data_IF_551794239964
#
_entry.id   IF_551794239964
#
_cell.length_a   1.000
_cell.length_b   1.000
_cell.length_c   1.000
_cell.angle_alpha   90.00
_cell.angle_beta   90.00
_cell.angle_gamma   90.00
#
_symmetry.space_group_name_H-M   'P 1'
#
loop_
_entity.id
_entity.type
_entity.pdbx_description
1 polymer ?
#
# COMPACT_ATOMS: atom_id res chain seq x y z
N UNK A 1 -11.32 -24.17 19.20
CA UNK A 1 -11.46 -23.53 19.72
C UNK A 1 -11.40 -21.90 19.59
N UNK A 2 -12.03 -20.67 18.68
CA UNK A 2 -11.29 -19.51 18.97
C UNK A 2 -11.27 -18.59 19.87
N UNK A 3 -9.97 -17.96 20.07
CA UNK A 3 -9.30 -17.42 20.99
C UNK A 3 -10.40 -15.96 20.99
N UNK A 4 -10.94 -15.70 22.44
CA UNK A 4 -11.54 -14.65 22.61
C UNK A 4 -10.98 -13.21 22.16
N UNK A 5 -9.94 -12.89 21.76
CA UNK A 5 -9.59 -11.88 20.98
C UNK A 5 -9.82 -12.47 19.10
N UNK A 6 -10.05 -13.75 18.42
CA UNK A 6 -10.62 -14.34 17.46
C UNK A 6 -11.81 -13.56 17.31
N UNK A 7 -12.31 -14.13 18.17
CA UNK A 7 -13.99 -14.22 18.41
C UNK A 7 -14.60 -12.34 18.21
N UNK A 8 -13.98 -11.57 18.99
CA UNK A 8 -13.99 -10.30 19.05
C UNK A 8 -13.61 -9.60 18.07
N UNK A 9 -12.52 -9.55 17.09
CA UNK A 9 -12.03 -9.41 15.88
C UNK A 9 -13.74 -9.94 14.78
N UNK A 10 -13.94 -10.89 14.59
CA UNK A 10 -15.06 -11.62 13.80
C UNK A 10 -16.36 -10.77 14.05
N UNK A 11 -16.26 -10.32 15.26
CA UNK A 11 -17.65 -9.66 15.92
C UNK A 11 -17.06 -8.29 15.14
N UNK A 12 -15.90 -7.42 15.12
CA UNK A 12 -16.06 -6.02 14.80
C UNK A 12 -16.10 -6.04 13.19
N UNK A 13 -17.02 -5.03 13.14
CA UNK A 13 -17.71 -4.87 11.85
C UNK A 13 -16.81 -3.51 11.36
N UNK A 14 -15.54 -3.00 11.81
CA UNK A 14 -14.33 -2.01 11.13
C UNK A 14 -13.02 -3.12 11.06
N UNK A 15 -13.18 -4.33 11.54
CA UNK A 15 -12.11 -5.04 10.96
C UNK A 15 -11.85 -5.40 9.71
N UNK A 16 -10.92 -5.64 9.20
CA UNK A 16 -10.32 -5.51 7.72
C UNK A 16 -10.92 -7.38 7.36
N UNK A 17 -11.54 -7.22 6.61
CA UNK A 17 -12.34 -8.94 6.70
C UNK A 17 -11.94 -8.97 4.43
N UNK A 18 -11.86 -10.28 4.19
CA UNK A 18 -11.98 -10.89 3.08
C UNK A 18 -12.83 -10.93 2.63
N UNK A 19 -13.87 -11.74 3.45
CA UNK A 19 -14.69 -12.81 2.57
C UNK A 19 -15.78 -11.94 3.61
N UNK A 20 -17.19 -11.88 3.32
CA UNK A 20 -18.46 -11.84 4.52
C UNK A 20 -19.47 -12.73 3.93
N UNK A 21 -20.06 -13.23 5.10
CA UNK A 21 -21.67 -13.75 5.00
C UNK A 21 -22.01 -13.36 3.92
N UNK A 22 -23.27 -14.35 3.57
CA UNK A 22 -24.53 -13.81 2.81
C UNK A 22 -25.55 -12.87 3.50
N UNK A 23 -25.19 -13.20 4.96
CA UNK A 23 -26.71 -12.28 5.69
C UNK A 23 -26.02 -10.86 6.34
N UNK A 24 -24.03 -10.75 6.61
CA UNK A 24 -23.20 -9.81 6.63
C UNK A 24 -23.67 -8.96 5.00
N UNK A 25 -23.48 -9.10 3.92
CA UNK A 25 -24.07 -8.21 2.87
C UNK A 25 -25.06 -8.76 2.61
N UNK A 26 -25.99 -8.99 2.91
CA UNK A 26 -27.60 -8.60 2.74
C UNK A 26 -27.78 -7.58 3.88
N UNK A 27 -27.28 -7.35 5.07
CA UNK A 27 -27.09 -6.60 6.20
C UNK A 27 -26.43 -4.89 5.45
N UNK A 28 -25.29 -4.99 4.60
CA UNK A 28 -24.71 -3.95 4.22
C UNK A 28 -25.49 -3.39 2.76
N UNK A 29 -26.12 -4.41 1.93
CA UNK A 29 -27.29 -3.78 1.29
C UNK A 29 -28.12 -2.34 1.16
N UNK A 30 -28.63 -2.78 2.87
CA UNK A 30 -29.83 -2.61 3.53
C UNK A 30 -29.20 -1.39 3.90
N UNK A 31 -28.13 -1.67 4.51
CA UNK A 31 -27.98 -0.13 5.43
C UNK A 31 -27.04 1.22 4.55
N UNK A 32 -26.66 0.41 3.96
CA UNK A 32 -25.74 1.21 3.12
C UNK A 32 -26.36 2.00 2.49
N UNK A 33 -27.91 1.43 1.60
CA UNK A 33 -28.63 2.29 1.20
C UNK A 33 -29.47 3.18 2.04
N UNK A 34 -29.99 2.82 3.08
CA UNK A 34 -30.74 3.42 4.19
C UNK A 34 -29.93 4.49 4.91
N UNK A 35 -28.72 4.27 4.99
CA UNK A 35 -27.95 5.47 5.84
C UNK A 35 -27.31 6.41 4.96
N UNK A 36 -27.63 5.97 3.28
CA UNK A 36 -27.16 7.20 2.70
C UNK A 36 -28.19 7.74 1.73
N UNK A 37 -29.19 7.28 2.00
CA UNK A 37 -30.77 7.98 1.49
C UNK A 37 -30.63 9.37 2.51
N UNK A 38 -30.67 8.73 3.67
CA UNK A 38 -30.62 9.56 5.32
C UNK A 38 -30.08 10.95 4.73
N UNK A 39 -28.32 10.54 4.38
CA UNK A 39 -27.48 11.58 4.48
C UNK A 39 -27.91 12.38 3.47
N UNK A 40 -28.18 11.90 1.86
CA UNK A 40 -28.91 12.58 1.02
C UNK A 40 -30.24 13.76 1.40
N UNK A 41 -31.18 12.91 1.50
CA UNK A 41 -32.07 13.65 2.02
C UNK A 41 -31.92 14.63 3.12
N UNK A 42 -31.28 14.68 4.10
CA UNK A 42 -31.02 15.90 4.96
C UNK A 42 -30.42 16.47 4.25
N UNK A 43 -29.25 16.37 3.48
CA UNK A 43 -28.80 17.56 3.12
C UNK A 43 -29.27 18.39 2.36
N UNK A 44 -30.02 17.56 1.24
CA UNK A 44 -30.73 18.27 0.28
C UNK A 44 -31.94 19.28 0.80
N UNK A 45 -32.38 18.70 2.20
CA UNK A 45 -33.85 19.35 2.67
C UNK A 45 -33.23 20.61 3.23
N UNK A 46 -31.72 20.73 4.11
CA UNK A 46 -31.33 21.58 4.87
C UNK A 46 -30.53 22.86 3.56
N UNK A 47 -30.61 22.71 2.88
CA UNK A 47 -29.66 23.13 1.34
C UNK A 47 -30.72 24.35 1.03
N UNK A 48 -32.05 24.03 1.35
CA UNK A 48 -33.12 24.45 1.05
C UNK A 48 -34.25 25.09 1.81
N UNK A 49 -34.32 24.24 3.19
CA UNK A 49 -35.07 24.34 3.92
C UNK A 49 -34.52 24.95 5.48
N UNK A 50 -35.03 25.95 6.53
CA UNK A 50 -34.62 26.19 7.19
C UNK A 50 -35.31 25.04 9.20
N UNK A 51 -34.76 24.80 9.67
CA UNK A 51 -35.24 24.50 11.11
C UNK A 51 -36.25 25.14 11.68
N UNK A 52 -37.64 24.16 12.33
CA UNK A 52 -38.39 24.91 12.80
C UNK A 52 -38.42 24.73 14.02
N UNK A 53 -37.68 24.06 14.83
CA UNK A 53 -37.46 23.10 16.12
C UNK A 53 -36.56 24.07 16.76
N UNK A 54 -36.98 23.76 18.12
CA UNK A 54 -35.76 24.37 19.04
C UNK A 54 -35.25 25.88 19.24
N UNK A 55 -34.46 26.63 20.16
CA UNK A 55 -34.42 27.78 20.64
C UNK A 55 -32.72 28.51 20.81
N UNK A 56 -32.01 28.19 19.52
CA UNK A 56 -30.91 28.46 19.08
C UNK A 56 -31.38 29.43 17.65
N UNK A 57 -30.59 30.03 17.29
CA UNK A 57 -30.00 30.19 15.79
C UNK A 57 -30.50 29.10 14.98
N UNK A 58 -31.50 29.10 14.22
CA UNK A 58 -31.46 27.83 12.87
C UNK A 58 -31.61 28.80 11.84
N UNK A 59 -30.83 27.93 10.78
CA UNK A 59 -30.77 28.41 9.33
C UNK A 59 -30.56 27.32 8.54
N UNK A 60 -30.24 27.28 6.94
CA UNK A 60 -30.07 26.79 6.37
C UNK A 60 -28.56 26.64 6.40
N UNK A 61 -27.68 25.22 5.61
CA UNK A 61 -26.63 25.19 5.50
C UNK A 61 -25.64 27.07 5.23
N UNK A 62 -26.09 27.04 3.82
CA UNK A 62 -25.60 28.14 3.19
C UNK A 62 -25.41 29.37 4.23
N UNK A 63 -26.79 29.58 4.64
CA UNK A 63 -27.01 31.05 5.37
C UNK A 63 -26.34 30.88 6.66
N UNK A 64 -26.16 29.76 7.56
CA UNK A 64 -25.50 29.50 8.65
C UNK A 64 -23.84 30.04 8.31
N UNK A 65 -23.20 29.67 6.64
CA UNK A 65 -21.80 29.78 6.43
C UNK A 65 -21.43 31.66 6.14
N UNK A 66 -23.11 31.98 5.74
CA UNK A 66 -22.53 33.44 5.16
C UNK A 66 -23.14 34.64 6.52
N UNK A 67 -23.66 34.12 7.82
CA UNK A 67 -23.92 34.54 9.13
C UNK A 67 -22.66 34.91 9.28
N UNK A 68 -21.95 33.40 9.44
CA UNK A 68 -20.33 33.59 10.09
C UNK A 68 -19.20 33.67 9.16
N UNK A 69 -18.56 34.82 9.20
CA UNK A 69 -18.12 34.66 7.95
C UNK A 69 -16.69 34.23 8.89
N UNK A 70 -16.27 33.60 8.05
CA UNK A 70 -14.74 33.41 8.44
C UNK A 70 -13.37 33.05 7.11
N UNK A 71 -12.21 33.07 7.68
CA UNK A 71 -11.14 32.32 7.31
C UNK A 71 -11.37 30.91 6.37
N UNK A 72 -12.46 30.48 6.43
CA UNK A 72 -13.03 29.43 5.85
C UNK A 72 -14.48 29.22 5.42
N UNK A 73 -14.88 30.87 5.24
CA UNK A 73 -16.23 30.62 4.43
C UNK A 73 -16.27 29.96 3.52
N UNK A 74 -16.70 28.52 2.83
CA UNK A 74 -17.27 28.15 1.67
C UNK A 74 -18.40 29.09 0.31
N UNK A 75 -17.90 29.08 -0.69
CA UNK A 75 -18.53 29.44 -1.99
C UNK A 75 -19.88 28.07 -1.75
N UNK A 76 -20.98 28.48 -1.58
CA UNK A 76 -22.70 27.43 -2.02
C UNK A 76 -22.34 26.59 -3.15
N UNK A 77 -22.25 26.98 -4.24
CA UNK A 77 -22.18 26.46 -5.59
C UNK A 77 -21.35 25.45 -5.81
N UNK A 78 -20.16 25.81 -5.16
CA UNK A 78 -18.72 24.55 -5.77
C UNK A 78 -19.15 23.90 -5.11
N UNK A 79 -19.55 23.86 -3.68
CA UNK A 79 -20.10 23.19 -2.66
C UNK A 79 -20.56 22.00 -2.65
N UNK A 80 -22.09 22.18 -3.48
CA UNK A 80 -23.39 21.34 -3.89
C UNK A 80 -22.56 21.51 -5.03
N UNK A 81 -22.20 21.54 -5.56
CA UNK A 81 -21.39 20.51 -7.25
C UNK A 81 -20.84 19.34 -6.69
N UNK A 82 -19.38 19.99 -5.72
CA UNK A 82 -19.01 18.93 -5.14
C UNK A 82 -19.85 17.81 -4.47
N UNK A 83 -20.64 18.05 -3.36
CA UNK A 83 -21.55 16.98 -2.90
C UNK A 83 -22.13 16.55 -3.79
N UNK A 84 -23.12 17.11 -4.55
CA UNK A 84 -23.82 16.58 -5.81
C UNK A 84 -23.09 14.91 -6.81
N UNK A 85 -21.82 15.49 -7.37
CA UNK A 85 -20.92 14.51 -7.97
C UNK A 85 -20.58 13.54 -6.49
N UNK A 86 -20.38 13.84 -5.46
CA UNK A 86 -20.05 12.62 -4.74
C UNK A 86 -21.24 11.55 -4.45
N UNK A 87 -22.88 12.24 -4.17
CA UNK A 87 -23.60 11.23 -4.03
C UNK A 87 -23.82 10.75 -5.04
N UNK A 88 -23.35 10.83 -6.47
CA UNK A 88 -23.74 10.18 -7.71
C UNK A 88 -22.51 8.96 -8.12
N UNK A 89 -21.54 9.28 -7.24
CA UNK A 89 -20.59 8.74 -7.28
C UNK A 89 -20.80 7.50 -6.68
N UNK A 90 -21.50 7.65 -5.03
CA UNK A 90 -21.61 6.64 -4.50
C UNK A 90 -22.41 5.61 -4.64
N UNK A 91 -23.21 6.18 -6.11
CA UNK A 91 -24.73 5.62 -6.27
C UNK A 91 -23.95 4.14 -6.86
N UNK A 92 -22.87 4.41 -7.76
CA UNK A 92 -21.90 3.95 -8.65
C UNK A 92 -20.96 2.70 -7.28
N UNK A 93 -20.84 3.33 -6.62
CA UNK A 93 -20.21 2.36 -5.32
C UNK A 93 -20.93 1.12 -5.10
N UNK A 94 -22.09 1.38 -4.15
CA UNK A 94 -23.45 0.70 -3.66
C UNK A 94 -23.84 -0.37 -4.83
N UNK A 95 -23.59 0.36 -6.08
CA UNK A 95 -23.77 -0.89 -7.04
C UNK A 95 -22.95 -2.06 -7.12
N UNK A 96 -21.93 -2.19 -6.79
CA UNK A 96 -21.17 -3.28 -6.84
C UNK A 96 -21.45 -4.10 -5.34
N UNK A 97 -22.50 -3.55 -4.27
CA UNK A 97 -22.57 -4.39 -3.47
C UNK A 97 -23.68 -5.42 -4.14
N UNK A 98 -24.13 -5.08 -5.41
CA UNK A 98 -25.58 -6.12 -6.04
C UNK A 98 -24.55 -6.88 -7.30
N UNK A 99 -23.56 -6.61 -7.66
CA UNK A 99 -22.29 -7.06 -8.30
C UNK A 99 -22.78 -8.92 -8.71
N UNK A 100 -23.01 -9.39 -10.08
CA UNK A 100 -22.72 -10.57 -9.94
C UNK A 100 -20.79 -11.52 -9.35
N UNK A 101 -20.21 -10.31 -9.51
CA UNK A 101 -18.37 -10.65 -9.27
C UNK A 101 -18.27 -10.52 -7.92
N UNK A 102 -18.10 -11.29 -7.23
CA UNK A 102 -17.72 -11.30 -6.10
C UNK A 102 -16.61 -11.10 -4.82
N UNK A 103 -15.99 -10.68 -5.74
CA UNK A 103 -14.33 -9.64 -5.39
C UNK A 103 -15.17 -8.42 -5.27
N UNK A 104 -15.68 -8.19 -6.07
CA UNK A 104 -16.28 -6.53 -6.08
C UNK A 104 -17.33 -6.29 -4.87
N UNK A 105 -18.08 -7.37 -4.85
CA UNK A 105 -18.97 -7.51 -3.64
C UNK A 105 -18.47 -7.36 -2.48
N UNK A 106 -17.39 -8.23 -2.12
CA UNK A 106 -16.38 -7.96 -0.89
C UNK A 106 -15.81 -7.06 -0.54
N UNK A 107 -14.87 -6.63 -1.08
CA UNK A 107 -14.61 -5.41 -1.48
C UNK A 107 -15.75 -3.90 -1.28
N UNK A 108 -16.42 -4.02 -1.87
CA UNK A 108 -17.65 -3.38 -1.33
C UNK A 108 -17.83 -3.51 0.22
N UNK A 109 -18.66 -4.28 0.68
CA UNK A 109 -18.77 -4.59 1.88
C UNK A 109 -17.60 -4.72 2.98
N UNK A 110 -16.42 -4.18 2.56
CA UNK A 110 -15.38 -4.28 3.51
C UNK A 110 -15.19 -2.75 3.82
N UNK A 111 -15.09 -1.60 3.07
CA UNK A 111 -15.83 -0.51 3.42
C UNK A 111 -17.36 -0.08 4.09
N UNK A 112 -18.28 -1.17 3.93
CA UNK A 112 -19.40 -0.67 4.50
C UNK A 112 -19.52 -0.06 5.87
N UNK A 113 -19.58 -0.72 6.68
CA UNK A 113 -19.34 -0.43 8.00
C UNK A 113 -18.76 1.05 8.13
N UNK A 114 -17.74 1.56 7.93
CA UNK A 114 -17.18 2.85 7.83
C UNK A 114 -18.22 3.94 6.82
N UNK A 115 -18.58 3.23 5.48
CA UNK A 115 -19.65 4.16 4.89
C UNK A 115 -20.92 3.99 5.48
N UNK A 116 -21.33 3.53 6.41
CA UNK A 116 -22.84 3.40 7.02
C UNK A 116 -22.31 4.38 8.00
N UNK A 117 -21.38 4.05 9.12
CA UNK A 117 -21.24 5.13 9.82
C UNK A 117 -20.56 6.46 9.55
N UNK A 118 -20.18 6.44 8.46
CA UNK A 118 -19.95 7.95 8.07
C UNK A 118 -21.29 9.02 7.49
N UNK A 119 -21.79 8.41 6.78
CA UNK A 119 -23.44 8.87 7.10
C UNK A 119 -24.35 8.97 7.81
N UNK A 120 -24.19 8.47 9.00
CA UNK A 120 -24.80 8.74 10.25
C UNK A 120 -23.85 10.15 11.28
N UNK A 121 -23.09 9.87 10.88
CA UNK A 121 -22.25 10.96 11.36
C UNK A 121 -22.43 12.56 11.01
N UNK A 122 -22.52 12.26 9.68
CA UNK A 122 -22.94 13.56 8.29
C UNK A 122 -24.34 13.69 8.56
N UNK A 123 -24.71 12.88 8.94
CA UNK A 123 -26.62 13.21 9.40
C UNK A 123 -26.55 13.69 10.63
N UNK A 124 -25.81 13.79 11.80
CA UNK A 124 -25.81 14.30 13.21
C UNK A 124 -25.13 15.48 12.55
N UNK A 125 -24.16 15.30 12.28
CA UNK A 125 -23.23 17.04 11.72
C UNK A 125 -24.43 18.11 10.99
N UNK A 126 -25.05 17.63 10.25
CA UNK A 126 -25.81 18.83 9.59
C UNK A 126 -26.99 18.79 9.98
N UNK A 127 -28.06 18.05 11.31
CA UNK A 127 -28.89 18.38 12.39
C UNK A 127 -28.19 19.23 13.26
N UNK A 128 -27.12 19.34 13.85
CA UNK A 128 -26.05 19.99 14.83
C UNK A 128 -26.05 21.48 14.25
N UNK A 129 -25.52 21.52 12.93
CA UNK A 129 -25.01 22.56 12.39
C UNK A 129 -25.81 23.70 11.89
N UNK A 130 -27.25 22.95 11.80
CA UNK A 130 -28.25 23.52 11.08
C UNK A 130 -29.13 24.58 11.81
N UNK A 131 -28.82 23.53 13.17
CA UNK A 131 -29.03 24.23 14.61
C UNK A 131 -28.02 25.38 15.45
N UNK A 132 -26.86 25.57 15.13
CA UNK A 132 -26.14 26.28 15.47
C UNK A 132 -25.44 25.68 16.92
N UNK A 133 -25.39 23.87 16.64
CA UNK A 133 -24.54 23.33 17.84
C UNK A 133 -23.22 22.74 17.32
N UNK A 134 -22.54 23.88 17.18
CA UNK A 134 -21.43 24.07 16.56
C UNK A 134 -20.15 23.25 17.48
N UNK A 135 -20.03 23.47 18.85
CA UNK A 135 -19.10 22.70 19.48
C UNK A 135 -19.24 21.05 19.31
N UNK A 136 -20.68 20.58 19.41
CA UNK A 136 -21.15 19.36 19.04
C UNK A 136 -21.18 18.91 17.55
N UNK A 137 -21.16 19.54 16.73
CA UNK A 137 -20.83 19.31 15.22
C UNK A 137 -19.44 19.13 14.95
N UNK A 138 -18.52 20.13 15.19
CA UNK A 138 -17.08 20.20 15.65
C UNK A 138 -16.55 18.36 16.18
N UNK A 139 -16.93 17.58 17.59
CA UNK A 139 -16.73 16.62 18.02
C UNK A 139 -17.33 15.35 16.91
N UNK A 140 -18.58 15.61 16.52
CA UNK A 140 -18.82 14.42 15.50
C UNK A 140 -17.80 14.79 13.97
N UNK A 141 -17.53 16.02 13.65
CA UNK A 141 -16.45 15.68 12.80
C UNK A 141 -14.98 15.47 12.74
N UNK A 142 -14.59 15.81 13.71
CA UNK A 142 -13.76 14.66 14.20
C UNK A 142 -12.84 13.18 14.64
N UNK A 143 -14.96 12.94 14.96
CA UNK A 143 -15.01 10.95 15.22
C UNK A 143 -15.07 10.90 13.49
N UNK A 144 -15.54 11.32 12.68
CA UNK A 144 -16.04 11.22 11.42
C UNK A 144 -14.61 10.96 10.57
N UNK A 145 -13.41 12.29 11.09
CA UNK A 145 -12.37 12.06 10.55
C UNK A 145 -11.65 10.90 10.65
N UNK A 146 -12.00 10.61 12.08
CA UNK A 146 -11.05 9.40 12.48
C UNK A 146 -11.38 7.85 11.69
N UNK A 147 -13.00 8.06 11.62
CA UNK A 147 -13.32 6.74 10.77
C UNK A 147 -12.55 6.82 9.51
N UNK A 148 -12.96 7.58 8.84
CA UNK A 148 -12.54 8.09 7.39
C UNK A 148 -10.89 7.83 7.76
N UNK A 149 -9.84 8.08 8.19
CA UNK A 149 -8.99 8.29 8.03
C UNK A 149 -8.27 6.43 8.57
N UNK A 150 -8.87 5.98 9.74
CA UNK A 150 -9.18 4.58 9.55
C UNK A 150 -8.97 4.05 8.58
N UNK A 151 -10.49 4.06 7.94
CA UNK A 151 -10.66 3.46 6.14
C UNK A 151 -9.58 3.71 5.02
N UNK A 152 -8.94 4.91 5.01
CA UNK A 152 -8.65 5.22 4.37
C UNK A 152 -6.98 4.58 4.49
N UNK A 153 -6.64 4.50 5.86
CA UNK A 153 -5.10 3.34 5.88
C UNK A 153 -5.64 1.53 5.83
N UNK A 154 -6.56 1.44 5.68
CA UNK A 154 -6.54 0.21 5.65
C UNK A 154 -6.85 -0.20 4.41
N UNK A 155 -7.45 0.63 3.79
CA UNK A 155 -8.35 0.17 2.68
C UNK A 155 -7.73 0.97 1.47
N UNK A 156 -6.46 1.42 1.41
CA UNK A 156 -5.45 2.51 0.63
C UNK A 156 -5.58 2.07 -1.03
N UNK A 157 -5.43 0.61 -1.07
CA UNK A 157 -5.39 0.14 -2.01
C UNK A 157 -6.61 -0.70 -3.39
N UNK A 158 -7.56 0.16 -2.51
CA UNK A 158 -9.17 -0.11 -3.34
C UNK A 158 -9.17 0.08 -4.49
N UNK A 159 -9.85 -0.25 -5.95
CA UNK A 159 -9.85 0.59 -6.69
C UNK A 159 -10.64 1.70 -6.32
N UNK A 160 -9.67 2.71 -7.74
CA UNK A 160 -10.31 3.91 -7.53
C UNK A 160 -11.60 4.94 -7.79
N UNK A 161 -12.65 3.34 -8.47
CA UNK A 161 -13.91 4.12 -7.91
C UNK A 161 -14.29 3.51 -7.06
N UNK A 162 -14.25 3.18 -6.17
CA UNK A 162 -14.49 2.56 -4.70
C UNK A 162 -14.30 3.70 -3.78
N UNK A 163 -12.75 3.86 -3.94
CA UNK A 163 -11.64 4.53 -3.00
C UNK A 163 -12.15 6.08 -2.92
N UNK A 164 -12.26 6.74 -4.19
CA UNK A 164 -13.13 7.94 -4.41
C UNK A 164 -14.12 8.48 -3.64
N UNK A 165 -15.26 7.83 -3.69
CA UNK A 165 -16.83 8.13 -3.30
C UNK A 165 -16.60 8.02 -1.79
N UNK A 166 -16.07 6.55 -1.39
CA UNK A 166 -16.35 6.47 -0.25
C UNK A 166 -15.10 6.59 0.96
N UNK A 167 -14.20 7.12 0.43
CA UNK A 167 -13.00 7.61 0.99
C UNK A 167 -12.05 8.36 1.01
N UNK A 168 -11.80 8.97 -0.34
CA UNK A 168 -11.17 10.16 -0.60
C UNK A 168 -11.73 11.27 -0.42
N UNK A 169 -13.16 11.63 -1.20
CA UNK A 169 -13.72 12.49 -1.40
C UNK A 169 -14.53 12.98 0.40
N UNK A 170 -14.94 12.12 1.28
CA UNK A 170 -15.67 11.92 2.34
C UNK A 170 -14.54 12.54 3.18
N UNK A 171 -13.30 11.85 3.02
CA UNK A 171 -12.40 12.43 4.22
C UNK A 171 -12.28 13.70 3.51
N UNK A 172 -11.85 13.76 2.48
CA UNK A 172 -11.48 15.77 2.03
C UNK A 172 -12.08 16.76 2.42
N UNK A 173 -13.85 16.27 2.01
CA UNK A 173 -14.58 17.21 3.17
C UNK A 173 -14.57 17.31 4.25
N UNK A 174 -14.59 16.33 5.34
CA UNK A 174 -14.65 16.03 6.47
C UNK A 174 -13.06 16.69 7.21
N UNK A 175 -12.10 16.99 6.52
CA UNK A 175 -10.86 17.72 7.05
C UNK A 175 -10.89 19.37 6.28
N UNK A 176 -12.02 19.55 5.83
CA UNK A 176 -12.15 21.22 5.65
C UNK A 176 -12.80 21.48 6.43
N UNK A 177 -13.98 20.71 6.49
CA UNK A 177 -14.85 20.91 7.50
C UNK A 177 -14.52 21.09 9.08
N UNK A 178 -13.92 20.81 9.56
CA UNK A 178 -12.83 20.74 10.79
C UNK A 178 -12.59 22.27 10.50
N UNK A 179 -11.80 23.11 9.80
CA UNK A 179 -12.11 24.27 9.86
C UNK A 179 -12.95 25.13 10.04
N UNK A 180 -13.91 24.71 8.31
CA UNK A 180 -15.19 25.62 8.57
C UNK A 180 -15.92 25.79 9.79
N UNK A 181 -16.07 24.39 10.17
CA UNK A 181 -17.18 24.47 11.49
C UNK A 181 -16.36 24.88 12.97
N UNK A 182 -15.33 24.56 12.73
CA UNK A 182 -13.98 25.02 14.31
C UNK A 182 -14.38 26.93 13.91
N UNK A 183 -14.09 27.33 12.88
CA UNK A 183 -13.84 28.87 12.90
C UNK A 183 -15.24 29.63 12.99
N UNK A 184 -16.02 28.99 12.67
CA UNK A 184 -17.60 29.70 12.77
C UNK A 184 -17.63 29.28 14.61
N UNK A 185 -17.16 27.94 15.30
CA UNK A 185 -17.51 27.90 16.18
C UNK A 185 -16.61 29.07 17.46
N UNK A 186 -15.32 29.52 17.12
CA UNK A 186 -14.66 30.72 17.53
C UNK A 186 -14.58 31.99 16.48
N UNK A 187 -16.01 32.10 16.15
CA UNK A 187 -16.25 33.46 15.43
C UNK A 187 -16.17 34.58 16.40
N UNK A 188 -15.34 35.38 15.64
CA UNK A 188 -14.79 36.79 16.59
C UNK A 188 -14.42 37.48 14.88
N UNK A 189 -15.06 38.17 14.82
CA UNK A 189 -14.76 38.98 13.03
C UNK A 189 -13.79 39.89 13.56
N UNK A 190 -13.15 40.93 14.57
CA UNK A 190 -12.53 41.99 14.81
C UNK A 190 -11.22 41.42 15.17
N UNK A 191 -11.16 40.03 15.54
CA UNK A 191 -10.18 39.48 16.61
C UNK A 191 -9.11 39.37 15.71
N UNK A 192 -7.69 39.78 15.83
CA UNK A 192 -6.91 39.68 15.15
C UNK A 192 -6.21 38.07 15.12
N UNK A 193 -6.31 37.76 16.27
CA UNK A 193 -5.85 36.47 16.41
C UNK A 193 -6.68 35.08 15.75
N UNK A 194 -7.73 35.42 14.97
CA UNK A 194 -8.24 34.48 14.54
C UNK A 194 -8.33 34.63 12.90
N UNK A 195 -7.80 35.63 12.41
CA UNK A 195 -7.39 36.23 11.38
C UNK A 195 -5.88 35.54 11.11
N UNK A 196 -4.82 35.62 12.13
CA UNK A 196 -3.39 34.88 11.91
C UNK A 196 -3.66 33.51 11.42
N UNK A 197 -4.39 32.67 12.51
CA UNK A 197 -4.98 31.46 12.44
C UNK A 197 -5.11 30.99 11.41
N UNK A 198 -6.51 31.74 10.92
CA UNK A 198 -6.77 32.01 9.44
C UNK A 198 -5.97 31.42 8.55
N UNK A 199 -5.07 32.25 8.61
CA UNK A 199 -3.93 32.20 6.90
C UNK A 199 -3.12 31.51 7.40
N UNK A 200 -2.75 30.72 8.84
CA UNK A 200 -1.76 29.60 9.07
C UNK A 200 -2.57 28.12 8.74
N UNK A 201 -3.56 28.36 9.35
CA UNK A 201 -4.20 26.69 8.73
C UNK A 201 -4.85 26.64 7.59
N UNK A 202 -4.62 27.70 6.68
CA UNK A 202 -5.40 27.24 5.34
C UNK A 202 -4.24 26.40 4.75
N UNK A 203 -2.94 26.63 4.91
CA UNK A 203 -2.14 25.62 4.14
C UNK A 203 -1.68 23.93 4.61
N UNK A 204 -2.66 23.85 5.90
CA UNK A 204 -2.73 22.23 6.37
C UNK A 204 -3.79 22.08 5.35
N UNK A 205 -4.48 22.48 4.53
CA UNK A 205 -4.88 21.90 3.23
C UNK A 205 -4.01 20.95 2.12
N UNK A 206 -2.78 22.06 1.46
CA UNK A 206 -1.65 21.82 0.91
C UNK A 206 -0.77 20.90 1.29
N UNK A 207 -0.44 21.15 2.54
CA UNK A 207 0.47 19.85 3.64
C UNK A 207 -0.27 18.39 3.29
N UNK A 208 -1.46 18.30 4.18
CA UNK A 208 -2.24 17.12 3.89
C UNK A 208 -2.85 16.62 2.62
N UNK A 209 -3.05 16.70 1.51
CA UNK A 209 -3.11 16.46 -0.05
C UNK A 209 -2.00 16.72 -0.44
N UNK A 210 -0.76 17.02 -0.44
CA UNK A 210 0.37 16.46 -0.23
C UNK A 210 1.22 15.55 -0.08
N UNK A 211 0.83 14.95 1.41
CA UNK A 211 1.37 14.08 2.18
C UNK A 211 0.43 13.17 1.16
N UNK A 212 -0.61 12.88 0.72
CA UNK A 212 -1.17 11.94 -0.31
C UNK A 212 -0.97 11.38 -2.00
N UNK A 213 -0.73 12.75 -2.16
CA UNK A 213 -0.43 12.65 -3.74
C UNK A 213 1.02 12.30 -3.78
N UNK A 214 1.87 12.78 -2.81
CA UNK A 214 3.25 12.11 -3.07
C UNK A 214 3.78 10.83 -2.31
N UNK A 215 3.08 10.44 -1.19
CA UNK A 215 3.71 9.35 -0.37
C UNK A 215 2.02 8.21 -0.95
N UNK A 216 1.07 8.37 -1.33
CA UNK A 216 -0.12 7.29 -1.70
C UNK A 216 -0.04 7.46 -3.10
N UNK A 217 0.39 8.42 -3.70
CA UNK A 217 -0.23 8.38 -5.74
C UNK A 217 -1.51 8.88 -5.96
N UNK A 218 -2.08 9.44 -4.64
CA UNK A 218 -3.64 9.33 -4.83
C UNK A 218 -3.86 10.44 -5.04
N UNK A 219 -4.21 10.37 -6.41
CA UNK A 219 -5.18 11.50 -7.34
C UNK A 219 -6.33 11.94 -7.15
N UNK A 220 -7.14 11.19 -6.82
CA UNK A 220 -8.44 11.57 -5.71
C UNK A 220 -8.54 12.24 -4.96
N UNK A 221 -7.65 12.10 -4.25
CA UNK A 221 -7.69 13.20 -2.93
C UNK A 221 -7.16 14.43 -3.27
N UNK A 222 -6.46 14.47 -3.65
CA UNK A 222 -5.36 15.88 -4.46
C UNK A 222 -6.50 16.81 -5.14
N UNK A 223 -7.73 16.14 -5.86
CA UNK A 223 -8.78 16.41 -6.55
C UNK A 223 -9.26 17.20 -5.80
N UNK A 224 -10.03 16.31 -4.75
CA UNK A 224 -11.15 16.77 -4.28
C UNK A 224 -10.97 17.93 -2.93
N UNK A 225 -9.68 18.04 -2.36
CA UNK A 225 -8.82 19.10 -1.71
C UNK A 225 -8.96 20.25 -2.82
N UNK A 226 -8.51 20.13 -3.66
CA UNK A 226 -8.10 21.19 -4.88
C UNK A 226 -9.67 22.05 -5.01
N UNK A 227 -10.51 21.45 -5.35
CA UNK A 227 -12.16 21.48 -5.60
C UNK A 227 -12.43 22.44 -4.18
N UNK A 228 -12.40 21.68 -3.30
CA UNK A 228 -12.30 22.67 -1.60
C UNK A 228 -11.79 23.74 -1.52
N UNK A 229 -10.49 24.04 -2.10
CA UNK A 229 -9.64 25.01 -2.06
C UNK A 229 -9.97 25.87 -2.48
N UNK A 230 -11.06 25.64 -4.09
CA UNK A 230 -11.40 26.88 -4.80
C UNK A 230 -12.93 27.18 -3.96
N UNK A 231 -13.21 26.28 -3.69
CA UNK A 231 -14.66 26.65 -2.61
C UNK A 231 -14.11 27.98 -1.86
N UNK A 232 -13.40 28.00 -0.73
CA UNK A 232 -12.50 28.72 0.09
C UNK A 232 -12.25 30.02 -0.72
N UNK A 233 -11.51 29.88 -1.80
CA UNK A 233 -10.48 31.26 -2.62
C UNK A 233 -11.63 31.87 -3.54
N UNK A 234 -12.74 31.12 -3.61
CA UNK A 234 -14.24 32.09 -4.44
C UNK A 234 -14.91 32.71 -3.75
N UNK A 235 -15.15 32.39 -2.31
CA UNK A 235 -16.13 32.92 -1.25
C UNK A 235 -15.15 33.87 -0.42
N UNK A 236 -13.91 33.71 -0.06
CA UNK A 236 -12.85 34.96 -0.10
C UNK A 236 -12.62 35.67 -0.49
N UNK A 237 -12.71 35.69 -1.99
CA UNK A 237 -12.37 36.62 -3.03
C UNK A 237 -13.91 37.85 -2.94
N UNK A 238 -14.50 37.53 -2.83
CA UNK A 238 -15.87 37.97 -3.30
C UNK A 238 -16.01 38.69 -1.98
N UNK A 239 -15.82 38.05 -0.72
CA UNK A 239 -15.99 39.10 0.39
C UNK A 239 -15.08 39.77 1.25
N UNK A 240 -13.88 39.15 0.88
CA UNK A 240 -12.54 40.23 1.47
C UNK A 240 -12.20 40.36 2.96
N UNK A 241 -12.95 38.99 3.43
CA UNK A 241 -12.86 39.15 5.07
C UNK A 241 -11.44 39.47 6.00
N UNK A 242 -10.60 38.52 4.98
CA UNK A 242 -9.38 38.39 4.93
C UNK A 242 -8.50 38.78 3.96
N UNK A 243 -7.39 39.55 3.96
CA UNK A 243 -7.16 40.59 2.43
C UNK A 243 -6.31 39.48 1.72
N UNK A 244 -5.33 38.25 2.19
CA UNK A 244 -4.66 37.37 1.84
C UNK A 244 -4.93 35.83 1.48
N UNK A 245 -6.34 36.13 2.25
CA UNK A 245 -6.65 34.32 2.31
C UNK A 245 -7.66 33.63 0.94
N UNK A 246 -7.94 34.53 -0.02
CA UNK A 246 -7.92 34.03 -1.36
C UNK A 246 -6.82 33.99 -2.32
N UNK A 247 -5.54 34.60 -1.71
CA UNK A 247 -4.11 34.24 -2.38
C UNK A 247 -3.91 32.60 -2.46
N UNK A 248 -3.92 32.71 -0.81
CA UNK A 248 -3.12 30.93 -0.53
C UNK A 248 -4.39 30.37 -0.86
N UNK A 249 -5.52 30.26 -1.01
CA UNK A 249 -6.82 29.27 -1.25
C UNK A 249 -6.40 28.93 -2.72
N UNK A 250 -6.12 30.25 -3.87
CA UNK A 250 -6.28 29.44 -5.07
C UNK A 250 -4.42 28.86 -5.57
N UNK A 251 -3.59 29.49 -4.71
CA UNK A 251 -2.58 28.78 -4.84
C UNK A 251 -2.29 27.46 -4.15
N UNK A 252 -2.90 27.45 -3.33
CA UNK A 252 -3.16 25.75 -2.65
C UNK A 252 -3.98 24.99 -4.37
N UNK A 253 -5.23 25.77 -4.82
CA UNK A 253 -5.84 24.47 -5.26
C UNK A 253 -5.02 24.68 -6.69
N UNK A 254 -3.97 25.70 -7.16
CA UNK A 254 -3.02 25.29 -8.23
C UNK A 254 -2.30 24.46 -8.17
N UNK A 255 -1.67 24.27 -7.13
CA UNK A 255 -0.48 23.27 -6.50
C UNK A 255 -1.43 22.22 -6.80
N UNK A 256 -2.59 21.80 -5.91
CA UNK A 256 -2.69 20.78 -5.75
C UNK A 256 -3.46 19.81 -6.96
N UNK A 257 -3.55 20.61 -7.54
CA UNK A 257 -4.75 20.42 -9.16
C UNK A 257 -3.08 20.29 -9.98
N UNK A 258 -2.52 20.66 -10.52
CA UNK A 258 -1.23 20.27 -11.48
C UNK A 258 -0.79 19.24 -10.59
N UNK A 259 -0.11 19.18 -9.63
CA UNK A 259 0.36 17.85 -8.57
C UNK A 259 -0.38 16.96 -8.94
N UNK A 260 -2.09 17.03 -8.66
CA UNK A 260 -2.95 15.74 -9.08
C UNK A 260 -2.54 14.99 -10.36
N UNK A 261 -2.51 16.68 -11.66
CA UNK A 261 -2.72 15.63 -12.89
C UNK A 261 -1.04 15.25 -13.23
N UNK A 262 -0.56 15.88 -13.00
CA UNK A 262 1.27 15.02 -12.96
C UNK A 262 1.15 13.60 -12.18
N UNK A 263 -0.13 13.29 -11.35
CA UNK A 263 0.04 11.62 -10.85
C UNK A 263 -0.80 11.01 -11.67
N UNK A 264 -1.81 11.73 -11.72
CA UNK A 264 -3.19 10.74 -13.03
C UNK A 264 -3.21 10.86 -14.13
N UNK A 265 -2.04 11.59 -15.01
CA UNK A 265 -1.72 11.43 -16.24
C UNK A 265 -1.21 10.16 -16.52
N UNK A 266 -0.07 9.54 -16.16
CA UNK A 266 0.61 8.33 -16.21
C UNK A 266 -0.39 7.08 -16.00
N UNK A 267 -1.06 7.31 -14.69
CA UNK A 267 -2.31 5.98 -14.56
C UNK A 267 -3.55 6.31 -15.98
N UNK A 268 -3.70 7.21 -15.94
CA UNK A 268 -4.43 6.94 -17.53
C UNK A 268 -4.24 6.75 -18.79
N UNK A 269 -2.91 6.89 -19.18
CA UNK A 269 -2.13 6.75 -20.54
C UNK A 269 -1.30 5.59 -20.58
N UNK A 270 -1.79 4.78 -19.60
CA UNK A 270 -1.17 3.22 -19.51
C UNK A 270 0.54 3.25 -20.16
N UNK A 271 0.99 4.57 -20.21
CA UNK A 271 2.46 4.52 -19.91
C UNK A 271 3.29 4.87 -18.80
N UNK A 272 3.81 3.39 -18.35
CA UNK A 272 5.12 3.64 -16.82
C UNK A 272 6.23 4.59 -17.25
N UNK A 273 6.13 5.71 -16.39
CA UNK A 273 7.33 6.50 -16.28
C UNK A 273 8.27 5.73 -15.32
N UNK A 274 9.28 5.32 -15.90
CA UNK A 274 10.13 5.23 -14.41
C UNK A 274 10.61 6.20 -13.51
N UNK A 275 9.26 6.57 -12.99
CA UNK A 275 10.37 6.59 -11.39
C UNK A 275 10.32 6.09 -10.17
N UNK A 276 11.79 6.21 -9.30
CA UNK A 276 11.98 5.42 -8.39
C UNK A 276 10.95 5.24 -7.54
N UNK A 277 10.31 3.85 -7.69
CA UNK A 277 9.36 3.31 -6.41
C UNK A 277 10.76 2.83 -5.08
N UNK A 278 10.14 3.99 -4.27
CA UNK A 278 10.40 3.54 -2.93
C UNK A 278 9.42 2.61 -2.67
N UNK A 279 9.35 1.42 -2.95
CA UNK A 279 8.92 0.21 -2.22
C UNK A 279 8.40 -0.01 -0.83
N UNK A 280 7.37 0.83 -0.59
CA UNK A 280 6.37 0.16 0.00
C UNK A 280 6.07 -1.16 0.06
N UNK A 281 6.46 -2.05 1.07
CA UNK A 281 6.13 -3.45 1.24
C UNK A 281 4.59 -4.27 0.54
N UNK A 282 4.75 -4.36 -0.50
CA UNK A 282 3.03 -5.19 -1.37
C UNK A 282 3.21 -6.19 -0.60
N UNK A 283 2.38 -6.63 0.29
CA UNK A 283 2.38 -7.87 1.12
C UNK A 283 1.62 -8.39 0.41
N UNK A 284 2.21 -9.29 -0.69
CA UNK A 284 1.74 -9.88 -1.59
C UNK A 284 2.40 -11.14 -1.29
N UNK A 285 2.92 -11.87 -0.17
CA UNK A 285 3.02 -13.34 0.76
C UNK A 285 1.80 -13.69 1.34
N UNK A 286 0.96 -13.85 1.37
CA UNK A 286 0.05 -14.47 2.20
C UNK A 286 -1.35 -15.13 1.21
N UNK A 287 -1.02 -16.23 0.58
CA UNK A 287 -2.30 -16.84 0.07
C UNK A 287 -2.44 -18.04 1.56
N UNK A 288 -3.65 -17.85 2.27
CA UNK A 288 -3.92 -18.26 3.06
C UNK A 288 -4.01 -20.25 2.50
N UNK A 289 -2.64 -21.27 3.08
CA UNK A 289 -2.64 -22.24 3.12
C UNK A 289 -3.83 -22.63 3.96
N UNK A 290 -4.81 -23.88 3.62
CA UNK A 290 -5.91 -24.31 4.24
C UNK A 290 -6.68 -23.47 5.05
N UNK A 291 -7.91 -23.36 4.50
CA UNK A 291 -9.46 -23.27 5.60
C UNK A 291 -9.38 -24.91 5.96
N UNK A 292 -9.23 -25.25 7.19
CA UNK A 292 -9.98 -26.18 7.81
C UNK A 292 -11.78 -25.84 7.83
N UNK A 293 -12.00 -26.77 6.72
CA UNK A 293 -13.30 -27.48 6.52
C UNK A 293 -12.99 -29.18 7.19
N UNK A 294 -13.70 -29.55 8.27
CA UNK A 294 -13.74 -30.88 8.94
C UNK A 294 -14.73 -31.08 7.50
N UNK A 295 -13.79 -31.48 6.82
CA UNK A 295 -13.89 -32.73 5.91
C UNK A 295 -12.52 -34.08 6.10
N UNK A 296 -12.55 -34.48 7.06
CA UNK A 296 -12.09 -35.66 7.11
C UNK A 296 -11.28 -36.02 6.10
N UNK A 297 -10.44 -36.04 5.11
CA UNK A 297 -9.83 -36.67 3.98
C UNK A 297 -8.21 -35.91 4.29
N UNK A 298 -7.29 -37.28 4.39
CA UNK A 298 -6.19 -36.46 4.24
C UNK A 298 -5.38 -36.06 2.85
N UNK A 299 -4.95 -34.90 2.70
CA UNK A 299 -4.77 -34.04 1.42
C UNK A 299 -4.15 -35.53 0.65
N UNK A 300 -4.77 -35.24 -0.73
CA UNK A 300 -4.07 -36.34 -1.63
C UNK A 300 -2.04 -35.28 -1.52
N UNK A 301 -1.08 -36.53 -1.43
CA UNK A 301 -0.40 -35.71 -1.92
C UNK A 301 0.25 -35.18 -3.45
N UNK A 302 1.00 -34.50 -3.30
CA UNK A 302 1.39 -33.99 -5.18
C UNK A 302 1.86 -35.41 -5.85
N UNK A 303 1.37 -36.01 -6.99
CA UNK A 303 1.50 -37.07 -7.14
C UNK A 303 2.83 -37.29 -7.55
N UNK A 304 4.27 -36.25 -7.56
CA UNK A 304 5.18 -36.46 -8.26
C UNK A 304 6.11 -35.96 -7.10
N UNK A 305 7.15 -36.78 -6.82
CA UNK A 305 8.56 -36.66 -5.69
C UNK A 305 9.44 -35.48 -6.63
N UNK A 306 8.43 -34.00 -6.73
CA UNK A 306 9.35 -33.06 -6.73
C UNK A 306 9.32 -31.82 -6.30
N UNK A 307 10.21 -31.21 -5.96
CA UNK A 307 10.23 -30.07 -4.75
C UNK A 307 10.49 -28.91 -5.65
N UNK A 308 10.41 -27.42 -5.02
CA UNK A 308 10.98 -26.37 -5.94
C UNK A 308 11.74 -25.46 -4.65
N UNK A 309 12.77 -24.92 -4.73
CA UNK A 309 13.26 -24.30 -4.24
C UNK A 309 13.79 -22.83 -4.79
N UNK A 310 13.19 -21.51 -4.34
CA UNK A 310 13.41 -20.38 -4.97
C UNK A 310 14.61 -19.06 -3.73
N UNK A 311 15.54 -18.58 -4.36
CA UNK A 311 16.00 -17.64 -3.65
C UNK A 311 16.32 -16.41 -4.33
N UNK A 312 16.72 -15.08 -3.62
CA UNK A 312 16.87 -13.85 -3.84
C UNK A 312 17.70 -13.37 -2.75
N UNK A 313 19.31 -13.02 -3.35
CA UNK A 313 20.30 -12.30 -2.72
C UNK A 313 20.53 -10.77 -3.28
N UNK A 314 20.43 -9.76 -2.65
CA UNK A 314 20.89 -8.89 -2.94
C UNK A 314 22.73 -8.58 -2.69
N UNK A 315 22.70 -7.83 -4.14
CA UNK A 315 24.54 -8.22 -4.68
C UNK A 315 25.14 -7.16 -3.75
N UNK A 316 24.82 -6.16 -3.54
CA UNK A 316 25.55 -4.31 -2.47
C UNK A 316 26.00 -5.42 -1.14
N UNK A 317 24.70 -6.04 -0.97
CA UNK A 317 25.42 -7.01 0.58
C UNK A 317 26.26 -7.77 0.66
N UNK A 318 26.46 -8.58 -0.80
CA UNK A 318 27.67 -9.65 -1.16
C UNK A 318 29.32 -9.03 -1.25
N UNK A 319 28.62 -7.38 -1.99
CA UNK A 319 30.38 -6.57 -2.14
C UNK A 319 30.51 -5.94 -0.75
N UNK A 320 29.43 -5.77 -0.02
CA UNK A 320 30.30 -5.31 1.36
C UNK A 320 30.91 -6.21 2.08
N UNK A 321 30.22 -7.67 2.23
CA UNK A 321 30.80 -8.80 2.87
C UNK A 321 32.16 -9.34 2.15
N UNK A 322 32.74 -9.17 0.89
CA UNK A 322 33.81 -9.23 0.18
C UNK A 322 34.74 -7.73 0.55
N UNK A 323 34.09 -6.73 0.69
CA UNK A 323 35.49 -5.57 0.67
C UNK A 323 36.12 -5.72 2.04
N UNK A 324 35.07 -6.54 3.07
CA UNK A 324 35.85 -6.66 4.32
C UNK A 324 36.99 -7.90 5.00
N UNK A 325 37.74 -7.87 5.55
CA UNK A 325 38.30 -9.12 5.86
C UNK A 325 37.97 -10.33 6.20
N UNK A 326 36.57 -10.19 6.38
CA UNK A 326 35.70 -11.46 6.44
C UNK A 326 35.76 -12.09 4.90
N UNK A 327 35.28 -11.55 3.83
CA UNK A 327 35.43 -11.39 2.38
C UNK A 327 35.67 -13.35 1.92
N UNK A 328 37.73 -13.24 2.52
CA UNK A 328 37.75 -14.99 2.18
C UNK A 328 37.38 -15.87 2.66
N UNK A 329 37.12 -15.88 4.14
CA UNK A 329 36.20 -16.87 5.09
C UNK A 329 34.50 -17.16 4.52
N UNK A 330 33.96 -15.91 4.05
CA UNK A 330 32.59 -16.29 3.42
C UNK A 330 32.69 -16.53 1.98
N UNK A 331 33.75 -16.79 1.24
CA UNK A 331 33.73 -17.48 -0.71
C UNK A 331 34.42 -18.90 0.26
N UNK A 332 35.61 -18.87 1.39
CA UNK A 332 35.08 -20.49 1.34
C UNK A 332 34.10 -21.61 2.10
N UNK A 333 33.36 -20.70 2.50
CA UNK A 333 32.01 -21.10 3.13
C UNK A 333 31.17 -21.82 2.45
N UNK A 334 31.37 -20.78 1.00
CA UNK A 334 30.24 -21.16 -0.43
C UNK A 334 30.90 -22.00 -1.06
N UNK A 335 32.07 -21.82 -1.51
CA UNK A 335 32.52 -22.44 -2.92
C UNK A 335 33.49 -23.67 -2.61
N UNK A 336 33.76 -24.85 -3.16
CA UNK A 336 34.56 -25.95 -3.23
C UNK A 336 35.60 -25.40 -3.53
N UNK A 337 36.86 -26.14 -3.49
CA UNK A 337 38.69 -25.58 -4.18
C UNK A 337 38.11 -25.51 -5.51
N UNK A 338 37.58 -26.17 -5.99
CA UNK A 338 37.37 -26.39 -7.37
C UNK A 338 36.26 -25.57 -7.70
N UNK A 339 35.83 -24.87 -7.28
CA UNK A 339 35.01 -23.51 -7.75
C UNK A 339 35.11 -22.28 -7.49
N UNK A 340 37.01 -22.27 -7.21
CA UNK A 340 37.16 -21.05 -6.60
C UNK A 340 37.54 -20.07 -7.93
N UNK A 341 37.94 -21.29 -8.62
CA UNK A 341 38.94 -20.45 -10.07
C UNK A 341 38.16 -20.01 -11.10
N UNK A 342 36.46 -20.31 -11.10
CA UNK A 342 35.47 -19.75 -12.12
C UNK A 342 35.21 -18.07 -11.36
N UNK A 343 35.44 -17.65 -10.08
CA UNK A 343 35.35 -16.81 -8.99
C UNK A 343 36.08 -15.28 -10.25
N UNK A 344 35.29 -14.30 -10.43
CA UNK A 344 36.27 -13.62 -11.73
C UNK A 344 37.19 -12.87 -10.79
N UNK A 345 38.51 -13.39 -11.41
CA UNK A 345 39.62 -12.45 -10.67
C UNK A 345 39.56 -10.77 -10.94
N UNK A 346 40.12 -10.05 -9.87
CA UNK A 346 40.16 -8.65 -9.87
C UNK A 346 41.48 -8.30 -9.12
N UNK A 347 42.34 -7.97 -10.51
CA UNK A 347 43.83 -7.55 -9.18
C UNK A 347 43.71 -6.97 -8.29
N UNK A 348 44.25 -7.23 -7.35
CA UNK A 348 44.38 -7.05 -5.79
C UNK A 348 44.80 -6.04 -5.08
N UNK A 349 44.94 -5.09 -5.81
CA UNK A 349 45.68 -3.73 -5.14
C UNK A 349 45.07 -2.58 -5.22
N UNK A 350 43.72 -3.13 -4.35
CA UNK A 350 43.15 -1.75 -3.91
C UNK A 350 42.72 -2.26 -2.36
N UNK A 351 43.06 -2.33 -1.38
CA UNK A 351 42.84 -2.39 -0.24
C UNK A 351 42.05 -1.03 0.04
N UNK A 352 40.45 -1.20 0.29
CA UNK A 352 40.14 -0.02 0.88
C UNK A 352 40.33 0.14 1.95
N UNK A 353 41.11 1.68 2.29
CA UNK A 353 41.21 2.19 3.44
C UNK A 353 39.87 2.65 4.29
N UNK A 354 40.02 1.63 5.45
CA UNK A 354 38.91 1.99 6.52
C UNK A 354 37.49 1.42 6.09
N UNK A 355 37.15 -0.13 6.61
CA UNK A 355 35.73 0.05 6.09
C UNK A 355 34.60 0.48 6.81
N UNK A 356 35.09 1.44 7.68
CA UNK A 356 33.67 2.39 8.08
C UNK A 356 32.98 3.22 7.26
N UNK A 357 33.76 3.60 5.89
CA UNK A 357 33.08 4.34 4.92
C UNK A 357 32.23 3.85 4.21
N UNK A 358 32.27 2.14 4.21
CA UNK A 358 31.35 1.57 3.11
C UNK A 358 29.84 1.67 3.83
N UNK A 359 29.38 2.43 5.17
CA UNK A 359 28.70 2.19 5.76
C UNK A 359 27.50 3.80 5.16
N UNK A 360 28.20 4.64 4.55
CA UNK A 360 27.13 5.85 4.25
C UNK A 360 27.53 6.12 2.72
N UNK A 361 28.25 4.62 1.67
CA UNK A 361 28.46 5.27 0.39
C UNK A 361 26.69 4.45 -0.07
N UNK A 362 26.28 5.21 -0.99
CA UNK A 362 25.05 4.15 -1.76
C UNK A 362 25.26 3.25 -3.13
N UNK A 363 24.75 2.82 -3.62
CA UNK A 363 24.54 1.58 -4.67
C UNK A 363 25.36 1.98 -5.19
N UNK A 364 25.45 3.12 -6.23
CA UNK A 364 26.02 3.81 -7.49
C UNK A 364 27.41 3.61 -7.33
N UNK A 365 28.00 3.97 -5.77
CA UNK A 365 29.36 4.34 -6.01
C UNK A 365 29.71 2.33 -5.78
N UNK A 366 29.46 1.33 -5.16
CA UNK A 366 29.55 0.38 -5.12
C UNK A 366 29.79 -0.05 -6.72
N UNK A 367 28.56 -0.01 -7.50
CA UNK A 367 28.43 -0.06 -9.01
C UNK A 367 29.65 0.69 -9.90
N UNK A 368 30.69 1.65 -9.22
CA UNK A 368 31.52 2.69 -9.64
C UNK A 368 32.47 1.55 -9.93
N UNK A 369 32.57 0.56 -8.71
CA UNK A 369 33.57 -0.59 -8.60
C UNK A 369 33.26 -1.20 -9.24
N UNK A 370 33.34 -1.44 -10.58
CA UNK A 370 33.38 -2.63 -11.81
C UNK A 370 33.57 -4.17 -11.41
N UNK A 371 35.45 -4.05 -10.85
CA UNK A 371 35.53 -5.58 -10.88
C UNK A 371 34.68 -6.38 -9.34
N UNK A 372 34.94 -5.46 -8.26
CA UNK A 372 34.22 -5.82 -7.14
C UNK A 372 33.06 -5.94 -7.11
N UNK A 373 31.82 -5.29 -8.30
CA UNK A 373 30.58 -5.42 -8.48
C UNK A 373 30.62 -6.97 -9.04
N UNK A 374 31.45 -6.54 -10.08
CA UNK A 374 31.76 -8.20 -11.17
C UNK A 374 31.20 -9.18 -10.17
N UNK A 375 32.50 -9.32 -9.03
CA UNK A 375 32.98 -10.50 -8.18
C UNK A 375 31.68 -10.84 -7.28
N UNK A 376 31.29 -9.54 -6.82
CA UNK A 376 29.84 -10.24 -5.98
C UNK A 376 28.30 -10.31 -6.67
N UNK A 377 28.74 -9.74 -7.97
CA UNK A 377 27.10 -10.69 -8.48
C UNK A 377 27.12 -11.91 -8.91
N UNK A 378 28.40 -12.26 -9.19
CA UNK A 378 28.85 -14.20 -9.45
C UNK A 378 28.34 -14.65 -8.24
N UNK A 379 29.00 -14.04 -7.54
CA UNK A 379 28.98 -14.66 -5.87
C UNK A 379 27.12 -14.73 -5.37
N UNK A 380 26.92 -14.07 -5.31
CA UNK A 380 25.46 -13.59 -5.17
C UNK A 380 24.52 -14.65 -6.02
N UNK A 381 24.95 -14.07 -7.62
CA UNK A 381 23.85 -15.73 -7.96
C UNK A 381 24.01 -17.02 -8.08
N UNK A 382 25.64 -17.61 -7.48
CA UNK A 382 25.93 -18.89 -7.03
C UNK A 382 25.44 -19.57 -5.59
N UNK A 383 25.14 -17.85 -4.89
CA UNK A 383 24.85 -17.84 -3.32
C UNK A 383 23.22 -18.02 -3.39
N UNK A 384 22.70 -18.27 -4.40
CA UNK A 384 21.62 -17.77 -4.47
C UNK A 384 21.06 -19.03 -5.11
N UNK A 385 21.48 -19.72 -6.46
CA UNK A 385 21.29 -21.13 -6.49
C UNK A 385 21.69 -22.06 -5.56
N UNK A 386 22.92 -22.37 -5.17
CA UNK A 386 23.19 -23.44 -3.88
C UNK A 386 21.66 -23.31 -2.91
N UNK A 387 21.52 -21.66 -2.30
CA UNK A 387 20.10 -21.71 -1.09
C UNK A 387 18.80 -22.50 -2.20
N UNK A 388 18.40 -21.86 -3.15
CA UNK A 388 17.45 -22.33 -4.00
C UNK A 388 17.68 -23.99 -3.90
N UNK A 389 18.73 -24.82 -4.44
CA UNK A 389 18.95 -26.39 -4.39
C UNK A 389 19.24 -26.59 -2.98
N UNK A 390 19.33 -26.04 -1.76
CA UNK A 390 19.11 -26.57 -0.73
C UNK A 390 17.73 -26.61 -0.45
N UNK A 391 16.54 -25.75 -0.83
CA UNK A 391 15.00 -25.46 -0.38
C UNK A 391 14.87 -26.74 -1.40
N UNK A 392 15.49 -26.85 -2.57
CA UNK A 392 14.45 -27.95 -3.22
C UNK A 392 14.67 -29.55 -2.82
N UNK A 393 15.59 -29.69 -1.70
CA UNK A 393 15.95 -31.16 -1.48
C UNK A 393 15.63 -31.12 0.48
N UNK A 394 14.13 -31.32 0.47
CA UNK A 394 13.86 -30.98 2.02
C UNK A 394 14.39 -32.28 2.92
N UNK A 395 14.24 -33.24 2.42
CA UNK A 395 14.75 -34.47 3.06
C UNK A 395 16.38 -34.31 3.61
N UNK A 396 17.06 -34.26 2.28
CA UNK A 396 18.82 -34.11 2.83
C UNK A 396 19.19 -33.01 3.05
N UNK A 397 19.97 -33.06 4.37
CA UNK A 397 20.93 -32.06 4.63
C UNK A 397 22.37 -31.51 3.88
N UNK A 398 21.67 -31.06 3.14
CA UNK A 398 22.94 -30.58 2.47
C UNK A 398 23.67 -29.19 3.31
N UNK A 399 24.66 -29.04 2.42
CA UNK A 399 25.78 -27.84 2.63
C UNK A 399 26.21 -27.35 1.35
N UNK A 400 26.52 -25.99 1.51
CA UNK A 400 26.89 -25.74 -0.09
C UNK A 400 28.10 -26.07 0.03
N UNK A 401 28.78 -27.39 0.01
CA UNK A 401 29.83 -27.59 -0.81
C UNK A 401 29.47 -29.13 -1.29
N UNK A 402 28.33 -29.83 -0.75
CA UNK A 402 27.95 -30.86 -1.19
C UNK A 402 26.96 -30.52 -2.50
N UNK A 403 26.93 -28.83 -3.12
CA UNK A 403 26.44 -28.77 -4.22
C UNK A 403 27.08 -27.74 -5.23
N UNK A 404 27.33 -28.24 -6.43
CA UNK A 404 28.35 -27.62 -7.47
C UNK A 404 27.31 -27.34 -8.61
N UNK A 405 27.90 -25.67 -9.00
CA UNK A 405 26.97 -25.53 -10.34
C UNK A 405 27.65 -25.59 -11.89
N UNK A 406 27.17 -26.37 -12.12
CA UNK A 406 27.90 -26.49 -13.50
C UNK A 406 27.51 -25.89 -14.81
N UNK A 407 27.73 -25.52 -16.00
CA UNK A 407 26.82 -25.34 -17.27
C UNK A 407 27.38 -26.58 -18.19
N UNK A 408 26.02 -26.96 -18.66
CA UNK A 408 25.98 -28.01 -19.59
C UNK A 408 26.56 -27.79 -20.83
N UNK A 409 27.73 -28.34 -21.76
CA UNK A 409 28.15 -27.91 -22.99
C UNK A 409 26.94 -28.67 -23.65
N UNK A 410 26.44 -28.48 -24.73
CA UNK A 410 25.68 -29.11 -25.47
C UNK A 410 26.04 -30.36 -26.48
N UNK A 411 27.27 -31.39 -25.77
CA UNK A 411 28.06 -32.20 -25.66
C UNK A 411 27.85 -33.24 -25.13
N UNK A 412 26.53 -34.20 -25.13
CA UNK A 412 26.50 -35.29 -23.90
C UNK A 412 27.82 -35.56 -23.30
N UNK A 413 27.66 -36.14 -21.97
CA UNK A 413 28.54 -36.29 -20.95
C UNK A 413 29.56 -35.44 -20.50
N UNK A 414 30.25 -34.39 -21.00
CA UNK A 414 30.70 -33.40 -20.42
C UNK A 414 30.36 -32.43 -19.92
N UNK A 415 30.45 -32.51 -18.64
CA UNK A 415 29.96 -31.19 -17.52
C UNK A 415 31.21 -30.28 -17.27
N UNK A 416 31.05 -29.12 -18.03
CA UNK A 416 32.30 -27.88 -18.09
C UNK A 416 31.73 -26.88 -17.33
N UNK A 417 32.53 -26.82 -16.65
CA UNK A 417 32.54 -25.13 -15.50
C UNK A 417 32.37 -23.77 -16.12
N UNK A 418 32.59 -24.06 -17.49
CA UNK A 418 33.23 -22.64 -18.20
C UNK A 418 32.45 -22.57 -19.71
N UNK A 419 31.54 -23.92 -19.68
CA UNK A 419 30.30 -23.79 -20.97
C UNK A 419 29.77 -22.71 -20.88
N UNK A 420 29.40 -22.55 -22.23
CA UNK A 420 27.85 -21.54 -22.75
C UNK A 420 26.84 -22.10 -22.13
N UNK A 421 26.69 -23.17 -22.00
CA UNK A 421 24.89 -23.60 -21.74
C UNK A 421 24.20 -23.51 -20.36
N UNK A 422 23.36 -24.23 -20.30
CA UNK A 422 22.43 -23.71 -19.10
C UNK A 422 22.72 -24.32 -17.94
N UNK A 423 22.98 -23.53 -16.77
CA UNK A 423 23.46 -24.50 -15.58
C UNK A 423 22.45 -25.41 -15.21
N UNK A 424 23.02 -25.81 -14.40
CA UNK A 424 22.76 -27.62 -13.62
C UNK A 424 23.36 -27.08 -12.20
N UNK A 425 22.11 -27.77 -11.14
CA UNK A 425 22.78 -28.14 -10.11
C UNK A 425 23.70 -29.90 -9.52
N UNK A 426 24.72 -30.08 -9.49
CA UNK A 426 24.86 -31.31 -9.22
C UNK A 426 25.25 -31.93 -7.54
N UNK A 427 24.64 -32.32 -7.44
CA UNK A 427 24.60 -32.87 -5.87
C UNK A 427 24.93 -33.66 -5.64
N UNK A 428 26.43 -34.24 -4.53
CA UNK A 428 26.92 -35.27 -4.24
C UNK A 428 25.89 -36.15 -3.69
N UNK A 429 26.18 -37.34 -4.14
CA UNK A 429 25.66 -38.44 -3.43
C UNK A 429 25.29 -39.02 -1.60
N UNK A 430 24.47 -39.20 -1.27
CA UNK A 430 24.29 -39.25 0.11
C UNK A 430 24.95 -40.23 1.55
N UNK A 431 25.67 -41.10 0.46
CA UNK A 431 26.70 -42.07 0.62
C UNK A 431 28.10 -42.41 0.24
N UNK A 432 29.18 -42.69 0.07
CA UNK A 432 30.15 -42.55 -0.51
C UNK A 432 30.05 -43.68 -1.43
N UNK A 433 30.15 -43.05 -2.42
CA UNK A 433 30.45 -44.24 -4.13
C UNK A 433 28.27 -44.38 -4.70
N UNK A 434 27.45 -43.32 -4.11
CA UNK A 434 26.65 -43.22 -4.64
C UNK A 434 26.68 -41.77 -5.77
N UNK A 435 25.91 -42.02 -7.01
CA UNK A 435 25.69 -41.16 -8.35
C UNK A 435 25.71 -39.88 -7.77
N UNK A 436 26.38 -38.96 -8.38
CA UNK A 436 25.31 -37.71 -8.21
C UNK A 436 24.24 -37.32 -8.67
N UNK A 437 23.69 -36.63 -8.16
CA UNK A 437 22.47 -35.97 -8.44
C UNK A 437 22.14 -34.61 -9.25
N UNK A 438 21.82 -34.72 -10.44
CA UNK A 438 21.47 -33.25 -11.26
C UNK A 438 19.83 -32.85 -11.03
N UNK A 439 20.13 -31.81 -10.85
CA UNK A 439 18.68 -30.59 -10.43
C UNK A 439 18.93 -29.33 -11.17
N UNK A 440 17.85 -29.22 -12.13
CA UNK A 440 17.29 -28.09 -13.20
C UNK A 440 17.73 -26.99 -12.45
N UNK A 441 17.91 -26.11 -13.27
CA UNK A 441 18.19 -24.60 -12.00
C UNK A 441 18.46 -23.40 -13.28
N UNK A 442 17.47 -22.30 -12.39
CA UNK A 442 17.80 -21.13 -13.41
C UNK A 442 18.53 -20.37 -12.67
N UNK A 443 19.72 -19.49 -12.70
CA UNK A 443 20.18 -18.04 -12.47
C UNK A 443 19.88 -17.03 -13.21
N UNK A 444 19.32 -15.51 -12.20
CA UNK A 444 19.08 -14.08 -13.30
C UNK A 444 19.86 -13.33 -12.20
N UNK A 445 20.13 -12.49 -12.48
CA UNK A 445 20.62 -10.95 -11.67
C UNK A 445 20.30 -9.53 -12.62
N UNK A 446 19.45 -9.01 -11.94
CA UNK A 446 19.11 -7.38 -12.54
C UNK A 446 19.29 -6.77 -11.27
N UNK A 447 19.48 -5.58 -11.41
CA UNK A 447 19.61 -4.17 -10.90
C UNK A 447 20.93 -4.62 -9.42
N UNK A 448 20.13 -4.96 -8.22
CA UNK A 448 20.80 -5.23 -6.93
C UNK A 448 20.51 -6.52 -6.42
N UNK A 449 20.24 -7.31 -7.16
CA UNK A 449 19.77 -8.62 -6.71
C UNK A 449 19.82 -9.48 -7.97
N UNK A 450 20.29 -11.09 -7.18
CA UNK A 450 20.38 -12.13 -7.94
C UNK A 450 19.49 -12.79 -7.55
N UNK A 451 18.85 -13.81 -8.10
CA UNK A 451 17.76 -15.01 -8.11
C UNK A 451 17.96 -16.24 -8.67
N UNK A 452 17.51 -17.47 -7.99
CA UNK A 452 17.63 -19.01 -8.46
C UNK A 452 16.73 -19.35 -7.81
N UNK A 453 16.25 -20.32 -9.26
CA UNK A 453 15.14 -21.03 -8.99
C UNK A 453 15.55 -22.54 -9.57
N UNK A 454 15.11 -23.71 -8.56
CA UNK A 454 15.70 -24.73 -8.46
C UNK A 454 14.60 -25.84 -8.48
N UNK A 455 14.70 -26.65 -9.78
CA UNK A 455 13.47 -27.99 -8.96
C UNK A 455 14.05 -29.29 -8.97
N UNK A 456 14.28 -30.21 -8.22
CA UNK A 456 14.35 -31.23 -7.82
C UNK A 456 13.49 -32.68 -7.82
N UNK A 457 14.34 -33.90 -8.17
CA UNK A 457 13.40 -35.26 -7.82
C UNK A 457 13.47 -35.49 -6.44
N UNK A 458 13.29 -35.95 -5.34
CA UNK A 458 13.53 -36.10 -4.17
C UNK A 458 12.55 -37.37 -3.75
N UNK A 459 12.67 -38.77 -4.27
CA UNK A 459 11.93 -40.29 -4.16
C UNK A 459 11.81 -39.97 -2.62
N UNK A 460 10.52 -40.72 -2.23
CA UNK A 460 9.64 -40.53 -0.82
C UNK A 460 10.74 -41.91 -0.10
N UNK A 461 11.36 -41.61 1.04
CA UNK A 461 12.35 -42.87 1.97
C UNK A 461 11.14 -44.02 2.05
N UNK A 462 11.60 -44.81 1.68
CA UNK A 462 11.14 -46.18 1.95
C UNK A 462 11.05 -46.40 3.15
N UNK A 463 10.02 -46.13 3.93
CA UNK A 463 9.89 -47.17 5.56
C UNK A 463 10.34 -48.14 5.32
N UNK A 464 11.40 -48.92 5.76
CA UNK A 464 11.84 -50.04 5.61
C UNK A 464 11.32 -51.02 7.22
N UNK A 465 10.11 -51.41 6.34
CA UNK A 465 8.92 -52.55 7.46
C UNK A 465 10.22 -53.01 8.42
N UNK A 466 9.66 -53.08 9.73
CA UNK A 466 10.39 -54.36 10.58
C UNK A 466 8.94 -54.90 10.36
N UNK A 467 9.78 -56.26 9.59
CA UNK A 467 9.16 -57.56 9.95
C UNK A 467 8.90 -57.45 11.72
#
# INVERSE_FOLDING_TARGET
>A
MPTASERINALNPFSKKESHSAGSITTYKVLTILSWLLALVVTLYYVTNEPHDGFTIRRRIWDQNYLYRTAFTLNATIVDIYWIVLFILQIGYVAHLFSSNTDYVNAAASVGSHFVFHNLLHFAFVMLFVRSHFVWAELILIINFANLSSLYFRHNTYPRFIHWPVVSAPLAWTFVAIYWNGAIMVHDPDNLVARIFGNIFIWSILVYGGFFITIYKDYTMGFSLSVLSAAIGVAQFYDKVIAFQWIFAFTIMAVLFVSTLVIAYPAWSGKEYSWPRRSAPADQERAPLLADDQVTMSPRAFPFPFNIGNDICQISRIARILATPRGPRFIERIFTKDELHLIPSGSENNTPSNPLRFRENGIEDLRAQKQLWKKASFVAGRFAAKEATIKAHIQRRLTFHDITILRKTLVEGQANANGSGPPVAVIKGAKEGERAQEAKITISHDGDYATAVCIAYEPPVEKIGHE
#
